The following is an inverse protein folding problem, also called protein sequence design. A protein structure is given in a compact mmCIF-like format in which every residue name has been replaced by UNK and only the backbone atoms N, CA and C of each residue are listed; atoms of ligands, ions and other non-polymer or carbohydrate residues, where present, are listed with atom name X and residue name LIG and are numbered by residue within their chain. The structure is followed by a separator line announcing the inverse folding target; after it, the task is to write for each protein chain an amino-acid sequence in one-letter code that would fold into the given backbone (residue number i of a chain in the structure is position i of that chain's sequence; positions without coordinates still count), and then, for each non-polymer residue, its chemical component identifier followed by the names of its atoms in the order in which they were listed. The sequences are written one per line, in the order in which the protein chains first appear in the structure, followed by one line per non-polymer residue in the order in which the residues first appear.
data_IF_298151719974
#
_entry.id   IF_298151719974
#
_cell.length_a   1.000
_cell.length_b   1.000
_cell.length_c   1.000
_cell.angle_alpha   90.00
_cell.angle_beta   90.00
_cell.angle_gamma   90.00
#
_symmetry.space_group_name_H-M   'P 1'
#
loop_
_entity.id
_entity.type
_entity.pdbx_description
1 polymer ?
#
# COMPACT_ATOMS: atom_id res chain seq x y z
N UNK A 1 0.08 -13.36 8.63
CA UNK A 1 0.25 -13.39 9.90
C UNK A 1 1.79 -12.94 10.16
N UNK A 2 1.86 -11.54 11.07
CA UNK A 2 3.08 -11.61 11.67
C UNK A 2 3.28 -11.40 12.70
N UNK A 3 4.57 -11.89 13.64
CA UNK A 3 5.12 -12.43 14.44
C UNK A 3 4.76 -10.71 15.60
N UNK A 4 4.66 -10.38 16.30
CA UNK A 4 4.23 -9.10 17.50
C UNK A 4 5.95 -8.97 17.67
N UNK A 5 7.09 -8.97 17.88
CA UNK A 5 8.54 -8.92 17.79
C UNK A 5 9.40 -8.61 16.35
N UNK A 6 8.29 -8.69 15.42
CA UNK A 6 8.76 -8.56 13.78
C UNK A 6 7.69 -7.82 13.58
N UNK A 7 6.75 -6.79 14.23
CA UNK A 7 5.95 -6.05 13.42
C UNK A 7 6.92 -4.62 13.61
N UNK A 8 6.65 -4.04 12.65
CA UNK A 8 7.34 -2.56 11.97
C UNK A 8 5.90 -1.86 12.46
N UNK A 9 5.79 -0.64 13.74
CA UNK A 9 4.59 0.51 13.61
C UNK A 9 4.39 1.07 12.17
N UNK A 10 3.16 1.16 12.15
CA UNK A 10 3.18 2.40 10.66
C UNK A 10 3.82 3.69 10.84
N UNK A 11 4.16 3.93 9.61
CA UNK A 11 4.20 5.80 9.82
C UNK A 11 2.79 6.22 9.61
N UNK A 12 2.41 7.37 10.74
CA UNK A 12 1.61 8.11 10.35
C UNK A 12 1.25 8.74 9.39
N UNK A 13 2.70 9.24 9.17
CA UNK A 13 2.50 10.28 7.65
C UNK A 13 2.30 9.67 6.43
N UNK A 14 2.46 8.45 6.02
CA UNK A 14 2.15 8.14 5.26
C UNK A 14 0.40 7.23 4.87
N UNK A 15 -0.21 8.19 4.49
CA UNK A 15 -1.73 7.95 3.89
C UNK A 15 -1.90 7.07 3.28
N UNK A 16 -0.80 6.94 2.16
CA UNK A 16 -1.30 5.78 1.37
C UNK A 16 -0.23 5.00 0.94
N UNK A 17 -0.15 3.28 0.87
CA UNK A 17 0.60 2.63 0.61
C UNK A 17 1.59 1.78 1.84
N UNK A 18 0.32 2.01 3.02
CA UNK A 18 0.74 1.32 4.24
C UNK A 18 1.02 0.11 4.15
N UNK A 19 0.49 -0.94 3.43
CA UNK A 19 0.92 -1.97 3.26
C UNK A 19 2.55 -2.47 2.43
N UNK A 20 2.86 -1.46 1.48
CA UNK A 20 3.90 -1.28 0.94
C UNK A 20 5.04 -0.88 1.74
N UNK A 21 4.74 -0.05 2.54
CA UNK A 21 5.72 0.30 3.51
C UNK A 21 6.46 -0.61 4.61
N UNK A 22 5.20 -1.46 4.60
CA UNK A 22 5.38 -2.55 6.01
C UNK A 22 6.37 -3.51 5.19
N UNK A 23 6.08 -3.86 3.97
CA UNK A 23 6.41 -5.20 3.13
C UNK A 23 7.86 -5.02 2.73
N UNK A 24 8.16 -3.68 2.33
CA UNK A 24 9.52 -3.01 2.08
C UNK A 24 10.46 -3.39 3.57
N UNK A 25 9.99 -2.31 4.19
CA UNK A 25 10.12 -2.62 5.95
C UNK A 25 10.98 -4.24 6.40
N UNK A 26 10.14 -4.89 5.94
CA UNK A 26 9.82 -6.39 6.56
C UNK A 26 11.37 -7.08 5.70
N UNK A 27 11.42 -6.71 4.46
CA UNK A 27 12.25 -7.21 3.13
C UNK A 27 13.61 -6.39 3.73
N UNK A 28 13.71 -5.36 3.94
CA UNK A 28 14.65 -4.86 4.77
C UNK A 28 15.37 -5.58 5.80
N UNK A 29 14.79 -6.27 6.46
CA UNK A 29 14.80 -6.83 7.27
C UNK A 29 15.19 -8.51 7.51
N UNK A 30 15.54 -8.53 6.12
CA UNK A 30 16.03 -10.23 5.82
C UNK A 30 14.52 -11.02 5.91
N UNK A 31 13.41 -10.26 6.05
CA UNK A 31 11.64 -11.42 6.30
C UNK A 31 11.48 -11.42 4.96
N UNK A 32 10.66 -12.65 4.47
CA UNK A 32 9.65 -12.98 3.63
C UNK A 32 8.70 -13.43 4.13
N UNK A 33 7.50 -13.42 3.11
CA UNK A 33 6.32 -13.89 3.07
C UNK A 33 6.28 -15.35 2.66
N UNK A 34 4.91 -15.61 3.19
CA UNK A 34 4.54 -17.34 2.59
C UNK A 34 3.43 -17.35 2.70
N UNK A 35 3.30 -17.85 0.93
CA UNK A 35 1.35 -17.79 0.77
C UNK A 35 0.82 -19.36 1.51
N UNK A 36 0.29 -19.11 2.32
CA UNK A 36 -0.72 -20.29 2.88
C UNK A 36 -1.97 -20.61 2.17
N UNK A 37 -2.11 -21.42 1.11
CA UNK A 37 -3.33 -22.35 0.27
C UNK A 37 -4.23 -22.26 0.72
N UNK A 38 -4.74 -21.51 1.61
CA UNK A 38 -6.09 -21.81 2.92
C UNK A 38 -6.71 -20.32 2.61
N UNK A 39 -8.10 -20.61 2.74
CA UNK A 39 -9.37 -19.46 2.85
C UNK A 39 -9.39 -19.27 4.30
N UNK A 40 -8.69 -18.27 4.85
CA UNK A 40 -8.47 -17.95 5.92
C UNK A 40 -9.48 -16.87 6.32
N UNK A 41 -10.23 -16.09 5.85
CA UNK A 41 -10.86 -14.64 5.75
C UNK A 41 -12.20 -14.87 4.40
N UNK A 42 -13.52 -14.65 5.31
CA UNK A 42 -14.57 -14.21 4.69
C UNK A 42 -14.84 -13.11 4.64
N UNK A 43 -14.81 -11.73 3.44
CA UNK A 43 -15.26 -10.68 3.42
C UNK A 43 -16.78 -10.65 3.99
N UNK A 44 -16.83 -9.73 4.75
CA UNK A 44 -19.01 -9.39 4.82
C UNK A 44 -18.66 -8.33 4.06
N UNK A 45 -19.75 -7.76 2.93
CA UNK A 45 -19.30 -6.66 2.48
C UNK A 45 -21.21 -6.31 2.56
N UNK A 46 -21.43 -5.52 3.20
CA UNK A 46 -22.35 -4.53 3.64
C UNK A 46 -22.48 -3.45 3.53
N UNK A 47 -23.04 -2.15 2.49
CA UNK A 47 -22.82 -1.05 2.61
C UNK A 47 -21.43 -0.24 2.93
N UNK A 48 -20.40 -1.00 3.00
CA UNK A 48 -18.87 0.25 3.39
C UNK A 48 -18.58 0.78 2.09
N UNK A 49 -18.46 2.31 1.81
CA UNK A 49 -17.69 2.53 0.35
C UNK A 49 -15.99 2.35 1.29
N UNK A 50 -15.40 1.53 0.34
CA UNK A 50 -13.76 1.64 0.39
C UNK A 50 -13.39 2.61 0.33
N UNK A 51 -12.25 2.90 0.70
CA UNK A 51 -11.33 3.89 0.81
C UNK A 51 -11.13 4.70 -0.85
N UNK A 52 -10.61 3.59 -1.74
CA UNK A 52 -10.67 3.95 -2.60
C UNK A 52 -11.38 4.16 -3.86
N UNK A 53 -11.85 4.99 -4.71
CA UNK A 53 -12.48 5.05 -6.12
C UNK A 53 -11.42 4.49 -6.89
N UNK A 54 -12.17 3.62 -7.81
CA UNK A 54 -11.51 2.93 -8.83
C UNK A 54 -11.52 4.16 -10.06
N UNK A 55 -10.51 3.86 -10.84
CA UNK A 55 -10.14 5.06 -11.50
C UNK A 55 -9.61 4.11 -13.08
N UNK A 56 -9.85 4.55 -13.88
CA UNK A 56 -9.62 4.63 -14.61
C UNK A 56 -8.22 4.65 -15.57
N UNK A 57 -7.74 3.94 -16.19
CA UNK A 57 -6.28 3.46 -16.90
C UNK A 57 -5.77 4.86 -17.54
N UNK A 58 -6.61 5.36 -18.26
CA UNK A 58 -5.82 6.36 -19.24
C UNK A 58 -5.99 8.03 -18.44
N UNK A 59 -6.86 8.16 -17.18
CA UNK A 59 -6.48 8.90 -16.63
C UNK A 59 -5.11 9.37 -15.22
N UNK A 60 -4.47 8.47 -15.88
CA UNK A 60 -3.21 8.40 -15.00
C UNK A 60 -1.97 8.54 -16.23
N UNK A 61 -2.63 8.14 -17.39
CA UNK A 61 -1.87 8.85 -18.88
C UNK A 61 -1.81 10.52 -19.37
N UNK A 62 -2.95 10.63 -18.67
CA UNK A 62 -3.70 12.23 -19.32
C UNK A 62 -2.69 13.62 -18.83
N UNK A 63 -2.67 14.38 -19.43
CA UNK A 63 -1.71 15.46 -19.61
C UNK A 63 -1.58 15.98 -17.94
N UNK A 64 -3.22 16.43 -17.47
CA UNK A 64 -3.77 16.82 -16.83
C UNK A 64 -3.90 16.16 -15.67
N UNK A 65 -2.86 16.12 -14.50
CA UNK A 65 -3.67 14.99 -13.66
C UNK A 65 -4.44 15.25 -12.55
N UNK A 66 -5.32 15.11 -12.61
CA UNK A 66 -6.62 15.29 -11.42
C UNK A 66 -5.69 14.61 -10.00
N UNK A 67 -6.26 15.97 -9.22
CA UNK A 67 -5.91 15.41 -7.65
C UNK A 67 -5.74 14.10 -7.31
N UNK A 68 -6.30 13.54 -7.50
CA UNK A 68 -6.12 11.85 -7.18
C UNK A 68 -5.26 11.07 -7.89
N UNK A 69 -4.99 11.45 -8.38
CA UNK A 69 -3.60 10.70 -9.25
C UNK A 69 -2.35 11.89 -8.77
N UNK A 70 -2.46 13.30 -8.75
CA UNK A 70 -1.44 13.63 -8.16
C UNK A 70 -0.98 13.33 -6.69
N UNK A 71 -1.92 12.69 -5.65
CA UNK A 71 -2.12 12.17 -4.12
C UNK A 71 -1.36 11.20 -4.30
N UNK A 72 -1.77 10.36 -5.67
CA UNK A 72 -1.58 8.85 -5.94
C UNK A 72 0.10 8.61 -5.89
N UNK A 73 0.61 9.52 -7.05
CA UNK A 73 2.07 9.68 -7.57
C UNK A 73 3.06 10.61 -6.46
N UNK A 74 2.32 11.25 -5.53
CA UNK A 74 3.09 11.70 -4.25
C UNK A 74 3.19 10.98 -3.42
N UNK A 75 2.32 10.06 -3.39
CA UNK A 75 2.55 8.96 -2.05
C UNK A 75 3.38 8.32 -2.28
N UNK A 76 3.55 8.05 -4.04
CA UNK A 76 4.14 7.15 -4.46
C UNK A 76 6.11 7.45 -4.52
N UNK A 77 5.77 8.10 -4.71
CA UNK A 77 7.71 9.43 -4.48
C UNK A 77 7.85 9.01 -3.20
N UNK A 78 7.16 9.54 -1.99
CA UNK A 78 7.64 9.34 -0.42
C UNK A 78 7.77 7.81 -0.51
N UNK A 79 7.06 6.99 -0.35
CA UNK A 79 7.69 5.29 -0.67
C UNK A 79 9.01 4.70 -1.23
N UNK A 80 9.42 5.45 -2.50
CA UNK A 80 10.15 4.72 -3.31
C UNK A 80 11.20 6.07 -2.85
N UNK A 81 11.27 7.20 -2.52
CA UNK A 81 12.47 7.48 -1.45
C UNK A 81 12.92 7.17 -0.47
N UNK A 82 11.51 6.65 0.69
CA UNK A 82 11.69 5.91 1.51
C UNK A 82 13.07 4.74 1.70
N UNK A 83 12.33 4.06 0.69
CA UNK A 83 13.34 2.66 0.57
C UNK A 83 14.35 2.16 -0.46
N UNK A 84 14.83 3.61 -1.13
CA UNK A 84 15.55 3.67 -2.25
C UNK A 84 15.22 3.09 -3.63
N UNK A 85 14.17 3.15 -3.73
CA UNK A 85 14.00 2.66 -5.03
C UNK A 85 13.84 3.54 -6.26
N UNK A 86 13.75 3.30 -7.21
CA UNK A 86 13.99 4.21 -8.53
C UNK A 86 12.86 3.84 -9.67
#
# INVERSE_FOLDING_TARGET
MIRTKDFVPFDESIKRFQDWDLWLTMLEQNKIGIFVPQILYKKIVHGRKGISNWLPSWLYKFPWKIKKVADYEQAKEIIFKKHGLR
#
